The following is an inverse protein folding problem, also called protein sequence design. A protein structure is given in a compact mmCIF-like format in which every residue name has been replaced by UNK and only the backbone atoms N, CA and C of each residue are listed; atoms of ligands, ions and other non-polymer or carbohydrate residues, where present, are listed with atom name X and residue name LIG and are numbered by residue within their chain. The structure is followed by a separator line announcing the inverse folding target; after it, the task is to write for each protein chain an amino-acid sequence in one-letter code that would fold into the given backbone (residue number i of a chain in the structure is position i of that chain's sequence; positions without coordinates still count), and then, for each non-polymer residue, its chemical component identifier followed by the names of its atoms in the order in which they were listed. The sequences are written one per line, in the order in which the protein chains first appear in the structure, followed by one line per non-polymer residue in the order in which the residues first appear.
data_IF_001963574219
#
_entry.id   IF_001963574219
#
_cell.length_a   1.000
_cell.length_b   1.000
_cell.length_c   1.000
_cell.angle_alpha   90.00
_cell.angle_beta   90.00
_cell.angle_gamma   90.00
#
_symmetry.space_group_name_H-M   'P 1'
#
loop_
_entity.id
_entity.type
_entity.pdbx_description
1 polymer ?
#
# COMPACT_ATOMS: atom_id res chain seq x y z
N UNK A 1 14.95 16.85 -20.15
CA UNK A 1 13.74 16.64 -20.22
C UNK A 1 13.21 15.61 -19.03
N UNK A 2 13.50 14.62 -19.10
CA UNK A 2 13.38 13.16 -18.23
C UNK A 2 13.61 13.32 -16.90
N UNK A 3 14.49 13.90 -16.37
CA UNK A 3 14.78 14.50 -14.93
C UNK A 3 13.45 14.95 -14.18
N UNK A 4 12.91 15.84 -15.05
CA UNK A 4 11.78 16.72 -14.49
C UNK A 4 10.79 16.00 -14.22
N UNK A 5 10.60 14.76 -14.56
CA UNK A 5 9.28 14.02 -14.08
C UNK A 5 9.47 13.01 -12.85
N UNK A 6 10.40 12.99 -12.15
CA UNK A 6 10.99 12.93 -10.63
C UNK A 6 10.85 13.81 -9.54
N UNK A 7 9.72 13.18 -8.63
CA UNK A 7 9.31 13.95 -7.77
C UNK A 7 9.67 14.09 -6.91
N UNK A 8 11.20 12.92 -6.67
CA UNK A 8 11.49 12.35 -5.21
C UNK A 8 12.10 11.63 -5.31
N UNK A 9 13.00 10.72 -4.54
CA UNK A 9 13.53 9.60 -4.26
C UNK A 9 13.83 9.38 -2.71
N UNK A 10 13.47 7.97 -2.67
CA UNK A 10 13.11 7.63 -1.60
C UNK A 10 14.20 6.61 -0.72
N UNK A 11 14.46 6.54 0.52
CA UNK A 11 15.20 5.82 1.95
C UNK A 11 14.20 4.83 2.84
N UNK A 12 14.05 4.12 2.98
CA UNK A 12 13.25 3.25 3.77
C UNK A 12 14.46 2.89 4.95
N UNK A 13 13.93 3.06 6.26
CA UNK A 13 15.34 2.73 7.13
C UNK A 13 14.08 2.66 8.82
N UNK A 14 15.00 2.34 9.78
CA UNK A 14 15.03 2.13 10.93
C UNK A 14 15.08 3.92 11.73
N UNK A 15 13.88 4.44 13.30
CA UNK A 15 14.48 5.53 13.63
C UNK A 15 15.43 5.79 13.72
N UNK A 16 16.36 4.48 14.11
CA UNK A 16 17.63 4.46 15.14
C UNK A 16 18.89 4.93 14.27
N UNK A 17 18.66 4.53 12.79
CA UNK A 17 20.12 5.25 11.93
C UNK A 17 19.87 6.85 11.83
N UNK A 18 18.64 7.37 11.92
CA UNK A 18 18.45 8.85 11.60
C UNK A 18 19.68 9.38 11.59
N UNK A 19 20.34 9.36 12.53
CA UNK A 19 21.61 9.94 13.56
C UNK A 19 22.67 9.89 12.65
N UNK A 20 23.00 8.64 12.05
CA UNK A 20 24.12 8.85 10.91
C UNK A 20 23.58 9.05 10.01
N UNK A 21 22.55 8.85 9.35
CA UNK A 21 22.14 9.32 8.12
C UNK A 21 22.09 10.82 7.62
N UNK A 22 21.88 11.54 9.12
CA UNK A 22 22.11 12.89 8.70
C UNK A 22 23.63 13.23 9.13
N UNK A 23 24.20 12.53 9.76
CA UNK A 23 25.73 13.23 9.83
C UNK A 23 26.21 12.85 8.54
N UNK A 24 26.49 11.53 8.08
CA UNK A 24 26.91 10.75 6.90
C UNK A 24 26.83 10.94 5.64
N UNK A 25 25.37 11.00 5.73
CA UNK A 25 24.69 10.63 4.02
C UNK A 25 24.28 8.70 4.66
N UNK A 26 23.53 8.98 2.92
CA UNK A 26 22.86 7.65 3.11
C UNK A 26 24.10 6.68 2.46
N UNK A 27 24.88 6.05 3.50
CA UNK A 27 25.96 5.19 3.01
C UNK A 27 26.03 3.81 2.29
N UNK A 28 26.43 3.67 1.26
CA UNK A 28 26.25 2.03 0.65
C UNK A 28 26.62 1.22 1.86
N UNK A 29 26.51 -0.82 1.56
CA UNK A 29 26.95 -1.52 2.51
C UNK A 29 28.09 -1.25 2.97
N UNK A 30 29.15 -1.28 1.83
CA UNK A 30 30.88 -1.28 1.85
C UNK A 30 31.07 -0.20 2.72
N UNK A 31 30.73 1.10 2.71
CA UNK A 31 31.16 2.43 3.34
C UNK A 31 30.64 1.85 4.88
N UNK A 32 29.48 1.48 5.04
CA UNK A 32 28.90 1.36 6.73
C UNK A 32 29.91 0.23 7.41
N UNK A 33 30.16 -0.95 6.35
CA UNK A 33 31.11 -1.75 6.93
C UNK A 33 32.04 -1.46 7.31
N UNK A 34 33.27 -0.37 6.56
CA UNK A 34 34.54 -0.19 6.30
C UNK A 34 34.34 1.10 7.29
N UNK A 35 33.53 1.70 8.30
CA UNK A 35 33.54 2.49 8.90
C UNK A 35 32.98 2.30 9.92
N UNK A 36 32.76 1.23 10.31
CA UNK A 36 31.94 0.25 11.39
C UNK A 36 31.11 1.41 11.94
N UNK A 37 29.78 1.77 10.99
CA UNK A 37 28.69 2.32 11.65
C UNK A 37 28.01 1.08 11.75
N UNK A 38 27.35 1.65 13.34
CA UNK A 38 26.41 0.83 13.72
C UNK A 38 25.31 0.85 13.19
N UNK A 39 24.20 0.04 12.97
CA UNK A 39 22.76 0.19 12.30
C UNK A 39 21.98 -0.86 12.59
N UNK A 40 20.60 -0.36 13.13
CA UNK A 40 19.53 -1.53 13.27
C UNK A 40 18.87 -1.95 11.46
N UNK A 41 18.86 -3.06 11.28
CA UNK A 41 18.42 -3.61 10.25
C UNK A 41 17.07 -3.87 10.33
N UNK A 42 16.73 -3.07 9.11
CA UNK A 42 15.10 -3.62 8.49
C UNK A 42 14.61 -4.50 7.30
N UNK A 43 15.48 -5.53 7.07
CA UNK A 43 15.69 -6.53 5.90
C UNK A 43 16.18 -7.70 6.01
N UNK A 44 15.81 -8.63 5.49
CA UNK A 44 15.99 -10.06 5.54
C UNK A 44 17.94 -9.99 4.81
N UNK A 45 18.38 -11.27 5.73
CA UNK A 45 19.86 -10.86 4.96
C UNK A 45 20.41 -11.31 3.98
N UNK A 46 19.10 -12.55 3.81
CA UNK A 46 19.38 -13.64 2.93
C UNK A 46 18.88 -12.97 1.26
N UNK A 47 18.53 -11.34 1.58
CA UNK A 47 17.77 -10.96 -0.09
C UNK A 47 19.09 -10.05 -0.03
N UNK A 48 19.64 -9.43 0.56
CA UNK A 48 20.89 -8.70 0.65
C UNK A 48 21.91 -9.21 0.13
N UNK A 49 22.33 -10.53 0.71
CA UNK A 49 23.50 -11.56 -0.16
C UNK A 49 23.29 -11.20 -1.34
N UNK A 50 22.12 -11.30 -1.77
CA UNK A 50 21.82 -11.69 -3.89
C UNK A 50 22.45 -10.22 -4.41
N UNK A 51 22.48 -9.28 -3.36
CA UNK A 51 23.28 -7.57 -3.52
C UNK A 51 24.64 -7.97 -3.79
N UNK A 52 25.56 -8.47 -3.18
CA UNK A 52 26.40 -8.08 -2.68
C UNK A 52 27.53 -9.07 -4.23
N UNK A 53 26.36 -10.15 -4.91
CA UNK A 53 26.99 -11.41 -5.91
C UNK A 53 26.66 -10.62 -7.41
N UNK A 54 25.59 -9.31 -7.40
CA UNK A 54 25.36 -8.67 -8.61
C UNK A 54 26.26 -7.64 -8.80
N UNK A 55 26.48 -6.99 -10.11
CA UNK A 55 27.52 -6.02 -10.49
C UNK A 55 26.94 -5.15 -11.60
N UNK A 56 27.12 -3.74 -11.41
CA UNK A 56 26.93 -2.72 -12.44
C UNK A 56 27.81 -2.88 -13.94
N UNK A 57 27.61 -2.19 -14.71
CA UNK A 57 28.40 -2.32 -16.13
C UNK A 57 29.44 -2.07 -15.89
N UNK A 58 29.84 -0.78 -14.55
CA UNK A 58 31.42 -0.52 -14.69
C UNK A 58 31.99 -1.79 -14.11
N UNK A 59 31.29 -2.75 -13.39
CA UNK A 59 31.80 -3.82 -12.65
C UNK A 59 31.91 -3.92 -11.45
N UNK A 60 31.52 -2.84 -10.44
CA UNK A 60 31.09 -3.22 -9.17
C UNK A 60 30.20 -3.60 -8.63
N UNK A 61 30.33 -4.19 -7.51
CA UNK A 61 29.14 -4.73 -6.63
C UNK A 61 28.17 -3.50 -6.58
N UNK A 62 26.69 -4.39 -6.24
CA UNK A 62 26.00 -3.23 -5.95
C UNK A 62 25.71 -3.18 -4.36
N UNK A 63 27.30 -3.85 -3.69
CA UNK A 63 27.55 -3.71 -1.74
C UNK A 63 28.15 -2.11 -2.06
N UNK A 64 28.89 -1.57 -3.56
CA UNK A 64 29.54 -0.44 -3.05
C UNK A 64 28.69 0.56 -3.72
N UNK A 65 27.29 0.67 -3.98
CA UNK A 65 26.04 1.82 -4.12
C UNK A 65 24.90 1.73 -3.09
N UNK A 66 25.17 3.14 -2.58
CA UNK A 66 23.72 4.02 -1.97
C UNK A 66 22.50 3.79 -2.96
N UNK A 67 21.31 2.56 -2.16
CA UNK A 67 19.86 2.57 -3.28
C UNK A 67 19.07 3.76 -2.54
N UNK A 68 18.53 3.91 -3.39
CA UNK A 68 17.08 5.10 -3.33
C UNK A 68 15.89 4.44 -4.23
N UNK A 69 14.62 4.46 -3.92
CA UNK A 69 13.32 3.86 -4.48
C UNK A 69 13.02 5.60 -5.35
N UNK A 70 12.54 5.13 -6.09
CA UNK A 70 11.38 6.25 -6.96
C UNK A 70 10.26 6.05 -6.38
N UNK A 71 9.63 5.08 -5.75
CA UNK A 71 8.67 4.86 -4.98
C UNK A 71 8.49 4.20 -3.80
N UNK A 72 8.30 5.00 -2.73
CA UNK A 72 8.69 4.35 -0.75
C UNK A 72 7.23 3.23 -1.19
N UNK A 73 6.13 3.10 -1.82
CA UNK A 73 5.05 2.41 -1.62
C UNK A 73 5.09 1.35 -1.96
N UNK A 74 5.97 0.58 -1.73
CA UNK A 74 6.78 -0.70 -2.65
C UNK A 74 6.57 -2.07 -1.90
N UNK A 75 7.11 -3.06 -2.16
CA UNK A 75 6.86 -4.64 -1.54
C UNK A 75 8.27 -4.38 -0.87
N UNK A 76 9.10 -3.72 -0.76
CA UNK A 76 9.97 -3.99 0.27
C UNK A 76 9.23 -3.26 1.64
N UNK A 77 8.78 -1.83 1.42
CA UNK A 77 8.21 -1.15 2.66
C UNK A 77 7.33 -1.97 3.47
N UNK A 78 6.34 -2.47 2.06
CA UNK A 78 4.89 -2.93 2.98
C UNK A 78 5.71 -4.58 3.44
N UNK A 79 6.63 -5.02 2.98
CA UNK A 79 7.20 -6.15 4.07
C UNK A 79 7.52 -5.85 5.33
N UNK A 80 8.61 -5.12 5.16
CA UNK A 80 9.27 -3.72 6.47
C UNK A 80 8.14 -3.62 7.73
N UNK A 81 7.23 -2.86 6.97
CA UNK A 81 6.23 -2.66 8.31
C UNK A 81 5.34 -3.88 8.50
N UNK A 82 4.78 -4.72 7.80
CA UNK A 82 4.21 -6.01 8.62
C UNK A 82 5.48 -6.85 9.52
N UNK A 83 6.47 -6.69 9.63
CA UNK A 83 7.48 -7.46 10.50
C UNK A 83 7.79 -6.31 11.62
N UNK A 84 8.09 -4.79 11.77
CA UNK A 84 8.38 -4.11 12.43
C UNK A 84 7.64 -3.21 13.03
N UNK A 85 7.47 -2.50 14.24
CA UNK A 85 6.50 -1.36 14.29
C UNK A 85 6.25 -0.35 13.14
N UNK A 86 5.55 0.33 12.71
CA UNK A 86 5.53 0.94 11.58
C UNK A 86 6.01 2.15 12.04
N UNK A 87 5.86 2.51 13.82
CA UNK A 87 6.51 4.06 14.35
C UNK A 87 8.20 3.67 14.42
N UNK A 88 8.74 2.68 13.89
CA UNK A 88 10.25 2.92 14.65
C UNK A 88 10.30 2.84 12.54
N UNK A 89 10.01 2.74 11.82
CA UNK A 89 10.00 2.96 10.37
C UNK A 89 9.99 4.30 9.65
N UNK A 90 10.98 5.22 9.05
CA UNK A 90 11.02 6.31 8.52
C UNK A 90 11.59 6.76 6.72
N UNK A 91 10.92 6.85 6.36
CA UNK A 91 10.60 7.26 5.00
C UNK A 91 12.13 8.35 4.62
N UNK A 92 13.06 8.58 4.19
CA UNK A 92 13.77 9.93 4.19
C UNK A 92 13.42 9.87 2.92
N UNK A 93 13.20 11.34 2.32
CA UNK A 93 13.07 11.92 1.02
C UNK A 93 14.40 12.79 0.67
N UNK A 94 15.11 12.78 -0.55
CA UNK A 94 16.18 12.72 -1.47
C UNK A 94 15.73 13.60 -2.56
N UNK A 95 16.65 14.42 -2.67
CA UNK A 95 16.47 15.46 -4.03
C UNK A 95 16.60 14.73 -5.21
N UNK A 96 15.96 14.84 -5.94
CA UNK A 96 15.97 14.36 -7.62
C UNK A 96 17.51 14.76 -7.91
N UNK A 97 18.24 15.78 -7.48
CA UNK A 97 18.96 15.91 -7.69
C UNK A 97 20.34 14.75 -7.35
N UNK A 98 20.22 14.00 -7.08
CA UNK A 98 21.05 13.21 -6.58
C UNK A 98 21.38 12.01 -7.68
N UNK A 99 20.40 11.98 -8.85
CA UNK A 99 20.32 11.70 -9.73
C UNK A 99 21.42 12.35 -11.10
N UNK A 100 22.18 13.62 -10.21
CA UNK A 100 23.44 14.18 -11.29
C UNK A 100 24.90 13.77 -10.25
N UNK A 101 25.04 12.91 -9.64
CA UNK A 101 25.96 12.60 -8.92
C UNK A 101 26.59 11.64 -10.03
N UNK A 102 28.05 11.59 -10.41
CA UNK A 102 28.80 10.79 -11.15
C UNK A 102 29.12 9.48 -10.70
N UNK A 103 28.85 8.80 -11.66
CA UNK A 103 28.96 7.06 -12.02
C UNK A 103 27.38 6.70 -11.22
N UNK A 104 26.27 7.58 -11.35
CA UNK A 104 24.80 7.12 -10.55
C UNK A 104 24.41 6.12 -11.68
N UNK A 105 23.44 5.31 -11.49
CA UNK A 105 22.54 4.34 -12.32
C UNK A 105 21.44 3.93 -11.74
N UNK A 106 20.38 3.83 -12.90
CA UNK A 106 18.96 3.68 -12.76
C UNK A 106 18.52 1.77 -13.06
N UNK A 107 18.28 1.53 -11.89
CA UNK A 107 17.97 -0.32 -12.20
C UNK A 107 16.36 0.07 -12.19
N UNK A 108 15.75 -0.61 -13.86
CA UNK A 108 14.72 -0.51 -13.92
C UNK A 108 13.69 -1.21 -13.20
N UNK A 109 13.68 -1.82 -11.89
CA UNK A 109 12.81 -2.58 -11.22
C UNK A 109 13.83 -2.70 -10.21
N UNK A 110 13.98 -4.17 -8.99
CA UNK A 110 14.33 -4.40 -7.71
C UNK A 110 16.03 -4.48 -7.91
N UNK A 111 16.83 -4.12 -7.50
CA UNK A 111 18.09 -3.85 -8.29
C UNK A 111 18.81 -5.49 -8.42
N UNK A 112 18.35 -6.50 -6.79
CA UNK A 112 18.62 -7.12 -7.00
C UNK A 112 18.78 -8.52 -7.87
N UNK A 113 17.52 -8.41 -8.20
CA UNK A 113 16.74 -9.19 -9.30
C UNK A 113 17.98 -8.83 -10.73
N UNK A 114 17.52 -10.59 -11.33
CA UNK A 114 18.58 -10.25 -12.81
C UNK A 114 17.74 -9.90 -13.90
N UNK A 115 16.28 -10.32 -13.61
CA UNK A 115 15.56 -9.09 -14.77
C UNK A 115 15.14 -8.03 -14.86
N UNK A 116 15.88 -7.30 -13.77
CA UNK A 116 16.07 -5.72 -13.72
C UNK A 116 17.40 -5.44 -14.77
N UNK A 117 17.02 -4.57 -15.88
CA UNK A 117 18.44 -3.80 -16.16
C UNK A 117 19.13 -2.70 -15.76
N UNK A 118 19.73 -2.37 -15.25
CA UNK A 118 20.63 -1.55 -14.64
C UNK A 118 21.55 -0.72 -15.49
N UNK A 119 21.43 0.70 -15.70
CA UNK A 119 21.84 1.39 -16.68
C UNK A 119 22.36 2.61 -16.24
N UNK A 120 23.00 3.48 -17.29
CA UNK A 120 23.57 4.91 -16.93
C UNK A 120 22.45 5.94 -16.65
N UNK A 121 22.34 6.94 -16.11
CA UNK A 121 20.97 7.60 -15.77
C UNK A 121 19.84 7.52 -16.83
N UNK A 122 20.79 8.58 -17.86
CA UNK A 122 20.42 9.34 -19.02
C UNK A 122 19.37 8.14 -19.49
N UNK A 123 20.03 6.78 -19.90
CA UNK A 123 19.53 6.04 -20.98
C UNK A 123 18.43 5.73 -19.64
N UNK A 124 18.27 5.25 -18.55
CA UNK A 124 17.75 4.80 -17.63
C UNK A 124 16.22 5.39 -17.67
N UNK A 125 16.10 6.82 -18.11
CA UNK A 125 15.00 7.61 -17.30
C UNK A 125 14.79 7.78 -19.13
N UNK A 126 15.22 7.38 -20.02
CA UNK A 126 14.92 7.54 -21.00
C UNK A 126 13.73 6.29 -21.29
N UNK A 127 13.89 5.14 -20.73
CA UNK A 127 13.02 3.92 -20.62
C UNK A 127 11.86 4.59 -19.96
N UNK A 128 12.30 5.28 -18.81
CA UNK A 128 10.85 5.20 -17.83
C UNK A 128 9.95 5.98 -18.17
N UNK A 129 9.21 5.70 -19.21
CA UNK A 129 7.74 6.46 -20.63
C UNK A 129 7.51 6.97 -19.63
N UNK A 130 5.97 7.13 -20.01
CA UNK A 130 4.93 7.11 -19.43
C UNK A 130 4.00 6.24 -18.96
N UNK A 131 3.89 4.89 -19.51
CA UNK A 131 3.84 3.52 -19.16
C UNK A 131 4.56 3.38 -17.55
N UNK A 132 5.58 3.51 -17.95
CA UNK A 132 6.57 3.08 -16.88
C UNK A 132 6.35 3.82 -15.12
N UNK A 133 5.83 4.96 -15.68
CA UNK A 133 5.64 5.88 -14.38
C UNK A 133 4.70 5.40 -13.89
N UNK A 134 3.67 5.20 -14.70
CA UNK A 134 2.29 4.51 -14.51
C UNK A 134 2.38 3.17 -13.46
N UNK A 135 3.52 2.13 -13.51
CA UNK A 135 3.37 1.28 -12.59
C UNK A 135 4.23 1.89 -11.34
N UNK A 136 5.14 2.45 -11.76
CA UNK A 136 6.36 3.01 -10.44
C UNK A 136 5.38 3.52 -9.12
N UNK A 137 4.35 4.61 -9.98
CA UNK A 137 3.12 5.35 -9.33
C UNK A 137 2.25 4.41 -8.95
N UNK A 138 1.96 3.38 -9.16
CA UNK A 138 0.94 2.22 -8.92
C UNK A 138 0.46 2.34 -7.66
N UNK A 139 -0.50 2.11 -6.48
CA UNK A 139 -1.19 2.00 -5.39
C UNK A 139 -0.28 0.33 -4.86
N UNK A 140 -0.33 -0.25 -5.83
CA UNK A 140 -0.63 -1.80 -5.92
C UNK A 140 0.30 -2.45 -7.06
N UNK A 141 0.76 -3.87 -6.85
CA UNK A 141 1.66 -4.63 -8.04
C UNK A 141 0.80 -6.07 -7.87
N UNK A 142 1.59 -6.83 -9.19
CA UNK A 142 1.13 -7.83 -9.34
C UNK A 142 2.16 -8.44 -9.21
N UNK A 143 2.70 -9.72 -9.03
CA UNK A 143 3.44 -10.94 -9.08
C UNK A 143 3.74 -11.15 -10.77
N UNK A 144 2.42 -12.22 -11.28
CA UNK A 144 2.87 -12.11 -12.42
C UNK A 144 2.79 -11.84 -13.60
N UNK A 145 3.10 -10.32 -13.77
CA UNK A 145 3.44 -9.31 -15.01
C UNK A 145 4.45 -8.55 -14.64
N UNK A 146 5.06 -8.97 -13.36
CA UNK A 146 6.44 -8.21 -13.51
C UNK A 146 6.03 -6.78 -12.70
N UNK A 147 5.06 -6.52 -12.54
CA UNK A 147 5.04 -5.02 -11.76
C UNK A 147 5.74 -5.04 -10.35
N UNK A 148 5.43 -6.26 -9.39
CA UNK A 148 5.99 -6.04 -8.32
C UNK A 148 7.87 -5.25 -8.52
N UNK A 149 8.50 -6.11 -9.22
CA UNK A 149 9.90 -6.32 -9.31
C UNK A 149 9.81 -4.48 -10.15
N UNK A 150 9.20 -4.15 -11.26
CA UNK A 150 9.18 -2.55 -11.78
C UNK A 150 8.41 -1.67 -10.82
N UNK A 151 7.95 -1.30 -9.88
CA UNK A 151 7.67 -0.63 -8.75
C UNK A 151 8.46 -0.31 -7.65
N UNK A 152 9.78 -1.31 -8.04
CA UNK A 152 10.77 -1.52 -6.92
C UNK A 152 11.85 -1.05 -7.85
N UNK A 153 12.26 0.12 -8.53
CA UNK A 153 12.48 0.82 -9.74
C UNK A 153 13.84 1.67 -8.82
N UNK A 154 15.03 1.61 -9.05
CA UNK A 154 15.56 2.32 -8.02
C UNK A 154 17.29 3.31 -8.26
N UNK A 155 17.86 3.95 -7.79
CA UNK A 155 18.69 4.95 -8.27
C UNK A 155 19.83 3.94 -7.52
N UNK A 156 21.04 3.81 -7.46
CA UNK A 156 22.36 3.59 -7.25
C UNK A 156 22.89 4.55 -7.30
N UNK A 157 23.86 4.74 -6.12
CA UNK A 157 24.57 6.41 -6.25
C UNK A 157 26.36 5.42 -5.56
N UNK A 158 27.12 5.77 -6.18
CA UNK A 158 28.88 4.78 -5.57
C UNK A 158 29.34 5.80 -4.43
N UNK A 159 29.17 4.72 -3.27
CA UNK A 159 29.66 4.89 -1.76
C UNK A 159 28.81 5.73 -0.93
N UNK A 160 27.50 6.92 -1.48
CA UNK A 160 27.26 7.73 -0.64
C UNK A 160 26.69 8.87 -1.53
N UNK A 161 25.47 8.84 -0.54
CA UNK A 161 24.52 9.90 -0.84
C UNK A 161 24.40 11.32 -0.38
N UNK A 162 25.17 12.11 -0.36
CA UNK A 162 25.47 12.72 1.26
C UNK A 162 24.45 13.87 1.55
N UNK A 163 24.12 14.10 2.84
CA UNK A 163 23.54 14.60 3.47
C UNK A 163 22.64 15.90 2.87
N UNK A 164 23.28 16.36 2.30
CA UNK A 164 22.80 17.68 1.22
C UNK A 164 21.89 17.82 0.41
N UNK A 165 21.27 16.15 -0.01
CA UNK A 165 20.29 15.91 -0.72
C UNK A 165 19.40 15.33 0.36
N UNK A 166 18.96 15.15 1.41
CA UNK A 166 18.03 15.25 2.18
C UNK A 166 17.35 16.45 2.76
N UNK A 167 16.19 16.30 2.39
CA UNK A 167 15.17 17.36 2.35
C UNK A 167 13.77 17.30 3.51
N UNK A 168 13.14 15.61 3.39
CA UNK A 168 12.46 15.16 4.19
C UNK A 168 12.58 14.07 5.22
N UNK A 169 11.82 13.86 6.05
CA UNK A 169 11.70 12.52 7.08
C UNK A 169 10.06 12.38 7.19
N UNK A 170 9.43 11.13 6.50
CA UNK A 170 8.47 10.95 6.57
C UNK A 170 7.93 10.45 7.60
N UNK A 171 7.12 10.12 8.58
CA UNK A 171 6.65 9.30 9.66
C UNK A 171 5.18 8.90 9.38
N UNK A 172 4.95 8.23 10.17
CA UNK A 172 3.37 7.67 10.58
C UNK A 172 2.57 8.22 10.64
N UNK A 173 2.79 8.69 11.96
CA UNK A 173 2.30 10.04 13.05
C UNK A 173 2.49 11.45 13.41
N UNK A 174 2.25 11.37 14.28
CA UNK A 174 2.81 13.04 15.19
C UNK A 174 3.13 12.25 16.53
N UNK A 175 3.22 11.19 16.85
CA UNK A 175 4.19 10.82 18.05
C UNK A 175 5.43 10.49 17.93
N UNK A 176 5.50 9.82 16.35
CA UNK A 176 6.99 9.63 16.09
C UNK A 176 8.04 10.73 15.53
N UNK A 177 6.93 11.43 14.67
CA UNK A 177 7.49 12.92 14.40
C UNK A 177 7.82 13.86 15.70
N UNK A 178 7.52 13.65 16.95
CA UNK A 178 8.09 14.63 18.16
C UNK A 178 9.07 13.45 18.88
N UNK A 179 8.77 12.33 18.71
CA UNK A 179 10.34 11.51 18.74
C UNK A 179 11.18 11.69 18.37
N UNK A 180 11.14 12.16 16.61
CA UNK A 180 12.72 11.99 15.98
C UNK A 180 13.17 13.80 16.19
N UNK A 181 12.24 14.35 16.39
CA UNK A 181 12.42 16.00 16.51
C UNK A 181 13.64 16.18 17.02
N UNK A 182 13.94 15.67 18.29
CA UNK A 182 15.65 16.01 19.13
C UNK A 182 16.66 15.67 18.25
N UNK A 183 16.60 14.77 17.40
CA UNK A 183 17.69 13.89 16.79
C UNK A 183 17.84 14.99 15.52
N UNK A 184 16.76 15.99 14.75
CA UNK A 184 17.21 16.57 13.66
C UNK A 184 17.41 17.76 14.46
N UNK A 185 17.34 18.63 15.44
CA UNK A 185 17.94 19.69 16.18
C UNK A 185 19.48 19.66 16.58
N UNK A 186 19.94 18.73 16.39
CA UNK A 186 21.12 18.64 16.56
C UNK A 186 22.14 18.99 14.93
N UNK A 187 21.29 19.01 13.92
CA UNK A 187 21.64 19.03 12.53
C UNK A 187 21.59 20.32 12.35
N UNK A 188 22.48 21.62 11.61
CA UNK A 188 22.24 22.38 10.83
C UNK A 188 20.88 22.36 9.51
N UNK A 189 20.57 21.27 9.10
CA UNK A 189 20.33 20.69 7.82
C UNK A 189 18.94 21.31 7.36
N UNK A 190 18.12 21.61 6.42
CA UNK A 190 16.96 22.15 6.59
C UNK A 190 15.63 20.85 5.89
N UNK A 191 16.36 20.35 6.94
CA UNK A 191 15.29 18.34 6.84
C UNK A 191 13.73 19.35 7.19
N UNK A 192 12.75 18.52 6.68
CA UNK A 192 11.36 18.62 7.25
C UNK A 192 10.67 17.71 7.89
N UNK A 193 10.25 17.38 9.11
CA UNK A 193 9.30 15.93 9.07
C UNK A 193 7.80 16.61 8.85
N UNK A 194 7.46 14.90 7.83
CA UNK A 194 6.17 15.35 7.43
C UNK A 194 5.31 14.01 8.27
N UNK A 195 4.59 14.51 8.73
CA UNK A 195 3.25 13.07 9.32
C UNK A 195 2.67 13.13 7.76
N UNK A 196 3.04 11.71 6.95
CA UNK A 196 2.22 11.08 5.93
C UNK A 196 1.76 9.46 6.34
N UNK A 197 0.73 9.40 7.04
CA UNK A 197 0.74 8.18 7.14
C UNK A 197 0.49 7.02 6.18
N UNK A 198 -0.08 7.77 4.93
CA UNK A 198 -0.05 7.27 3.22
C UNK A 198 0.87 6.57 2.59
N UNK A 199 1.73 7.27 2.98
CA UNK A 199 3.37 6.52 2.29
C UNK A 199 3.35 5.06 3.25
N UNK A 200 2.69 4.89 4.98
CA UNK A 200 3.04 3.60 4.79
C UNK A 200 2.37 2.87 4.77
N UNK A 201 1.00 2.88 3.76
CA UNK A 201 0.01 1.96 3.58
C UNK A 201 -1.47 2.35 4.87
N UNK A 202 -1.09 3.34 5.92
CA UNK A 202 -2.23 3.86 6.71
C UNK A 202 -3.26 4.90 5.75
N UNK A 203 -4.41 4.69 6.25
CA UNK A 203 -5.27 5.49 6.36
C UNK A 203 -4.83 7.32 5.98
N UNK A 204 -5.32 7.43 5.55
CA UNK A 204 -5.07 9.40 5.37
C UNK A 204 -5.23 10.00 6.98
N UNK A 205 -6.84 9.82 6.37
CA UNK A 205 -7.63 10.35 7.86
C UNK A 205 -9.27 9.09 8.17
N UNK A 206 -9.17 8.79 9.55
CA UNK A 206 -10.34 8.86 9.94
C UNK A 206 -11.31 9.27 11.01
N UNK A 207 -12.45 8.80 10.99
CA UNK A 207 -13.32 9.35 12.19
C UNK A 207 -14.11 8.05 12.80
N UNK A 208 -14.21 8.50 14.19
CA UNK A 208 -15.90 7.60 14.79
C UNK A 208 -16.66 7.93 14.12
N UNK A 209 -17.65 7.13 14.01
CA UNK A 209 -19.29 7.52 14.10
C UNK A 209 -20.36 7.02 15.42
N UNK A 210 -20.09 5.98 15.77
CA UNK A 210 -19.80 5.05 16.64
C UNK A 210 -18.71 4.99 17.83
N UNK A 211 -18.67 3.88 18.76
CA UNK A 211 -17.39 3.43 19.31
C UNK A 211 -17.04 2.32 18.55
N UNK A 212 -18.06 1.53 17.76
CA UNK A 212 -17.41 0.99 16.49
C UNK A 212 -17.32 0.59 15.58
N UNK A 213 -17.87 1.88 14.79
CA UNK A 213 -18.67 2.20 13.45
C UNK A 213 -17.48 3.66 12.93
N UNK A 214 -16.61 3.21 12.15
CA UNK A 214 -15.62 4.11 11.61
C UNK A 214 -15.63 4.52 10.15
N UNK A 215 -15.39 6.21 9.71
CA UNK A 215 -15.06 6.32 8.19
C UNK A 215 -13.36 6.57 7.97
N UNK A 216 -13.03 6.03 7.07
CA UNK A 216 -11.66 5.59 6.74
C UNK A 216 -11.25 6.26 5.27
N UNK A 217 -10.58 7.49 5.19
CA UNK A 217 -9.92 8.01 3.56
C UNK A 217 -8.82 6.74 3.51
N UNK A 218 -8.61 5.91 2.77
CA UNK A 218 -7.92 5.23 3.13
C UNK A 218 -7.94 3.92 2.04
N UNK A 219 -7.14 2.91 1.97
CA UNK A 219 -7.11 1.94 1.18
C UNK A 219 -7.13 1.10 1.56
N UNK A 220 -8.33 -0.08 1.45
CA UNK A 220 -9.39 -0.81 2.02
C UNK A 220 -8.47 -2.29 2.07
N UNK A 221 -7.34 -2.33 1.14
CA UNK A 221 -6.87 -4.05 1.23
C UNK A 221 -5.71 -3.89 2.03
N UNK A 222 -5.06 -2.66 2.78
CA UNK A 222 -4.33 -2.41 4.07
C UNK A 222 -5.20 -2.48 5.32
N UNK A 223 -6.53 -2.54 5.43
CA UNK A 223 -7.33 -2.77 6.66
C UNK A 223 -6.96 -4.15 7.76
N UNK A 224 -7.18 -3.83 8.32
CA UNK A 224 -6.59 -4.88 9.87
C UNK A 224 -7.90 -5.56 10.40
N UNK A 225 -8.89 -5.05 9.81
CA UNK A 225 -10.41 -5.86 9.86
C UNK A 225 -10.57 -7.53 9.05
N UNK A 226 -11.00 -8.10 9.95
CA UNK A 226 -10.76 -9.94 9.37
C UNK A 226 -11.41 -9.76 8.37
N UNK A 227 -12.74 -9.51 7.96
CA UNK A 227 -13.53 -9.52 6.45
C UNK A 227 -13.07 -8.20 5.71
N UNK A 228 -12.88 -8.78 4.56
CA UNK A 228 -13.35 -7.70 3.46
C UNK A 228 -14.36 -7.39 2.61
N UNK A 229 -15.19 -6.41 2.31
CA UNK A 229 -16.25 -6.18 1.89
C UNK A 229 -15.97 -6.08 0.07
N UNK A 230 -16.19 -6.82 -1.43
CA UNK A 230 -15.54 -6.51 -2.13
C UNK A 230 -17.10 -6.44 -3.27
N UNK A 231 -17.52 -5.23 -3.53
CA UNK A 231 -18.37 -5.17 -4.53
C UNK A 231 -18.25 -5.76 -5.37
N UNK A 232 -19.28 -5.99 -5.83
CA UNK A 232 -19.03 -7.09 -6.91
C UNK A 232 -20.47 -7.02 -7.89
N UNK A 233 -20.26 -7.32 -9.31
CA UNK A 233 -21.52 -8.29 -9.85
C UNK A 233 -22.25 -9.24 -9.92
N UNK A 234 -23.44 -10.24 -10.53
CA UNK A 234 -23.92 -11.32 -10.62
C UNK A 234 -22.95 -11.96 -11.95
N UNK A 235 -22.78 -11.50 -12.53
CA UNK A 235 -22.11 -11.83 -13.89
C UNK A 235 -20.92 -12.63 -13.67
N UNK A 236 -19.88 -12.56 -12.93
CA UNK A 236 -18.49 -12.92 -12.95
C UNK A 236 -17.50 -11.96 -13.38
N UNK A 237 -17.28 -11.12 -13.51
CA UNK A 237 -16.68 -10.23 -14.23
C UNK A 237 -16.22 -8.89 -12.85
N UNK A 238 -15.06 -8.93 -13.04
CA UNK A 238 -13.91 -8.54 -12.20
C UNK A 238 -13.16 -7.55 -13.07
N UNK A 239 -13.59 -6.31 -13.75
CA UNK A 239 -12.82 -5.36 -14.80
C UNK A 239 -12.24 -4.30 -14.77
N UNK A 240 -12.89 -3.42 -13.41
CA UNK A 240 -12.26 -2.37 -13.33
C UNK A 240 -12.49 -2.18 -11.16
N UNK A 241 -11.62 -0.71 -11.33
CA UNK A 241 -11.43 -0.43 -9.81
C UNK A 241 -11.55 -1.69 -8.70
N UNK A 242 -12.12 -1.04 -7.50
CA UNK A 242 -11.81 -2.36 -6.14
C UNK A 242 -11.73 -3.62 -6.53
N UNK A 243 -12.85 -4.15 -7.17
CA UNK A 243 -12.84 -5.46 -7.56
C UNK A 243 -11.93 -5.77 -8.22
N UNK A 244 -11.62 -5.07 -9.40
CA UNK A 244 -10.47 -5.50 -10.44
C UNK A 244 -8.99 -5.78 -9.59
N UNK A 245 -9.17 -4.96 -8.36
CA UNK A 245 -7.50 -5.01 -7.46
C UNK A 245 -7.48 -6.20 -7.04
N UNK A 246 -8.80 -6.41 -6.32
CA UNK A 246 -8.99 -7.78 -5.45
C UNK A 246 -9.04 -8.85 -6.32
N UNK A 247 -9.44 -9.10 -7.53
CA UNK A 247 -8.92 -10.06 -8.84
C UNK A 247 -7.64 -10.59 -8.82
N UNK A 248 -6.52 -8.98 -8.65
CA UNK A 248 -5.18 -9.90 -8.92
C UNK A 248 -4.45 -9.74 -7.86
N UNK A 249 -5.33 -9.35 -6.54
CA UNK A 249 -4.52 -9.37 -4.77
C UNK A 249 -4.68 -10.47 -4.36
N UNK A 250 -5.99 -11.26 -4.54
CA UNK A 250 -6.40 -12.34 -4.26
C UNK A 250 -6.80 -13.26 -5.26
N UNK A 251 -6.44 -13.99 -5.86
CA UNK A 251 -6.98 -14.78 -6.96
C UNK A 251 -7.43 -16.23 -6.65
N UNK A 252 -7.42 -16.55 -5.17
CA UNK A 252 -8.43 -17.37 -4.83
C UNK A 252 -9.89 -17.11 -4.43
N UNK A 253 -10.13 -15.95 -3.96
CA UNK A 253 -11.30 -15.29 -3.82
C UNK A 253 -12.20 -15.01 -5.40
N UNK A 254 -10.90 -14.97 -5.99
CA UNK A 254 -11.68 -14.34 -7.38
C UNK A 254 -12.65 -15.63 -8.15
N UNK A 255 -11.67 -17.09 -8.35
CA UNK A 255 -12.38 -18.44 -8.56
C UNK A 255 -13.76 -18.78 -7.76
N UNK A 256 -13.51 -18.49 -6.56
CA UNK A 256 -14.88 -18.73 -5.46
C UNK A 256 -15.86 -17.94 -6.32
N UNK A 257 -15.60 -16.35 -6.84
CA UNK A 257 -16.58 -15.27 -7.32
C UNK A 257 -16.75 -15.98 -8.49
N UNK A 258 -16.54 -16.65 -9.42
CA UNK A 258 -16.49 -17.24 -10.34
C UNK A 258 -17.44 -18.29 -10.16
N UNK A 259 -17.45 -18.84 -9.60
CA UNK A 259 -18.28 -20.31 -9.31
C UNK A 259 -19.55 -19.96 -8.75
N UNK A 260 -19.43 -18.92 -7.42
CA UNK A 260 -21.17 -18.93 -7.24
C UNK A 260 -21.42 -17.86 -8.29
N UNK A 261 -21.05 -17.18 -8.91
CA UNK A 261 -21.93 -16.34 -9.82
C UNK A 261 -22.51 -17.73 -11.05
N UNK A 262 -21.54 -18.77 -11.93
CA UNK A 262 -22.07 -20.12 -12.66
C UNK A 262 -22.84 -20.63 -11.86
N UNK A 263 -22.76 -21.07 -10.71
CA UNK A 263 -24.10 -21.35 -9.88
C UNK A 263 -25.24 -20.97 -9.67
N UNK A 264 -25.40 -19.49 -9.96
CA UNK A 264 -26.18 -18.26 -9.16
C UNK A 264 -26.63 -18.40 -8.21
N UNK A 265 -25.72 -18.68 -7.28
CA UNK A 265 -25.99 -18.82 -6.03
C UNK A 265 -25.83 -17.32 -5.15
N UNK A 266 -24.77 -16.47 -5.63
CA UNK A 266 -25.02 -15.26 -5.51
C UNK A 266 -26.25 -14.44 -6.57
N UNK A 267 -26.81 -13.41 -5.87
CA UNK A 267 -27.75 -12.68 -6.11
C UNK A 267 -27.63 -11.53 -5.52
N UNK A 268 -28.42 -10.41 -5.85
CA UNK A 268 -28.22 -8.96 -5.48
C UNK A 268 -29.56 -9.18 -3.84
N UNK A 269 -29.11 -8.44 -3.20
CA UNK A 269 -29.17 -8.48 -1.19
C UNK A 269 -29.41 -9.62 -0.73
N UNK A 270 -28.03 -10.72 -1.58
CA UNK A 270 -27.29 -11.91 -0.60
C UNK A 270 -26.07 -12.47 -1.08
N UNK A 271 -25.60 -11.47 -0.22
CA UNK A 271 -24.24 -11.42 -0.15
C UNK A 271 -23.38 -13.14 0.21
N UNK A 272 -22.16 -13.20 0.09
CA UNK A 272 -21.52 -14.21 0.02
C UNK A 272 -20.55 -14.50 0.28
N UNK A 273 -20.30 -15.37 1.74
CA UNK A 273 -19.02 -15.15 2.48
C UNK A 273 -18.09 -16.29 1.90
N UNK A 274 -16.80 -15.58 1.50
CA UNK A 274 -15.81 -16.27 1.33
C UNK A 274 -14.61 -16.36 2.90
N UNK A 275 -14.66 -17.49 3.26
CA UNK A 275 -14.19 -18.16 4.84
C UNK A 275 -12.78 -18.51 4.12
N UNK A 276 -11.68 -17.34 4.09
CA UNK A 276 -10.63 -18.24 3.46
C UNK A 276 -9.82 -18.83 4.31
N UNK A 277 -9.21 -19.94 4.38
CA UNK A 277 -8.26 -21.01 4.73
C UNK A 277 -6.94 -21.35 4.53
N UNK A 278 -6.35 -21.26 3.57
CA UNK A 278 -5.37 -20.83 3.08
C UNK A 278 -4.97 -19.66 2.29
N UNK A 279 -3.84 -19.30 2.26
CA UNK A 279 -3.09 -18.28 0.64
C UNK A 279 -2.44 -19.02 0.04
N UNK A 280 -2.75 -18.89 -1.24
CA UNK A 280 -2.27 -19.60 -2.72
C UNK A 280 -0.79 -18.33 -2.94
N UNK A 281 -1.16 -17.40 -2.18
CA UNK A 281 -0.36 -16.21 -2.68
C UNK A 281 1.52 -16.83 -2.25
N UNK A 282 1.20 -17.84 -0.63
CA UNK A 282 2.32 -18.60 0.10
C UNK A 282 2.78 -19.42 -1.22
N UNK A 283 2.09 -20.27 -1.92
CA UNK A 283 2.27 -21.13 -2.52
C UNK A 283 2.86 -20.98 -4.12
N UNK A 284 2.31 -19.81 -4.73
CA UNK A 284 2.72 -19.21 -5.81
C UNK A 284 4.12 -17.76 -5.65
N UNK A 285 4.85 -18.33 -4.49
CA UNK A 285 5.94 -16.89 -4.35
C UNK A 285 7.06 -17.68 -4.67
N UNK A 286 7.56 -17.21 -5.49
CA UNK A 286 9.06 -17.92 -6.34
C UNK A 286 9.77 -17.58 -5.09
N UNK A 287 9.69 -17.12 -4.11
CA UNK A 287 10.50 -17.73 -2.73
C UNK A 287 9.52 -17.79 -1.29
N UNK A 288 9.64 -19.12 -0.69
CA UNK A 288 8.59 -19.01 0.26
C UNK A 288 9.10 -17.69 1.32
N UNK A 289 7.71 -16.99 1.66
CA UNK A 289 8.35 -15.96 2.55
C UNK A 289 8.30 -16.41 4.32
N UNK A 290 9.20 -16.31 4.74
CA UNK A 290 8.94 -17.13 6.42
C UNK A 290 8.32 -15.90 7.13
N UNK A 291 7.85 -14.99 6.35
CA UNK A 291 6.52 -13.70 7.10
C UNK A 291 5.33 -13.91 6.97
N UNK A 292 4.68 -14.09 8.48
CA UNK A 292 3.20 -14.21 8.75
C UNK A 292 2.38 -13.19 7.68
N UNK A 293 1.80 -14.02 6.39
CA UNK A 293 0.96 -13.16 5.48
C UNK A 293 -0.42 -12.88 6.10
N UNK A 294 0.17 -11.39 6.42
CA UNK A 294 -1.20 -10.54 6.99
C UNK A 294 -2.63 -10.87 6.22
N UNK A 295 -2.94 -10.95 5.39
CA UNK A 295 -3.80 -11.39 4.50
C UNK A 295 -3.86 -12.92 4.38
N UNK A 296 -3.63 -13.65 5.11
CA UNK A 296 -3.40 -15.18 5.32
C UNK A 296 -4.88 -15.45 5.58
N UNK A 297 -4.93 -14.63 6.63
CA UNK A 297 -5.99 -15.00 7.53
C UNK A 297 -7.63 -14.31 7.43
N UNK A 298 -7.33 -13.24 5.98
CA UNK A 298 -8.88 -12.51 5.80
C UNK A 298 -9.92 -13.36 5.07
N UNK A 299 -11.52 -12.60 5.16
CA UNK A 299 -12.12 -13.43 4.79
C UNK A 299 -12.41 -12.34 3.66
N UNK A 300 -13.70 -12.85 2.59
CA UNK A 300 -14.23 -11.91 2.14
C UNK A 300 -15.81 -12.52 1.91
N UNK A 301 -16.04 -10.67 1.70
CA UNK A 301 -17.67 -10.64 1.67
C UNK A 301 -17.88 -10.29 0.05
N UNK A 302 -18.54 -11.57 -0.51
CA UNK A 302 -18.53 -10.49 -2.12
C UNK A 302 -19.94 -10.14 -1.85
N UNK A 303 -20.16 -8.92 -2.27
CA UNK A 303 -21.59 -8.18 -1.82
C UNK A 303 -21.67 -7.29 -3.25
N UNK A 304 -22.63 -8.15 -3.68
CA UNK A 304 -23.77 -7.82 -5.25
C UNK A 304 -24.39 -6.93 -5.17
N UNK A 305 -24.11 -5.61 -5.74
CA UNK A 305 -24.43 -4.12 -6.09
C UNK A 305 -24.87 -3.61 -6.95
N UNK A 306 -24.90 -4.72 -8.26
CA UNK A 306 -25.99 -4.73 -9.80
C UNK A 306 -25.41 -6.17 -10.33
N UNK A 307 -26.83 -6.36 -11.05
CA UNK A 307 -26.25 -7.51 -11.79
C UNK A 307 -25.33 -7.77 -12.97
N UNK A 308 -25.21 -6.63 -13.54
CA UNK A 308 -24.63 -6.68 -14.68
C UNK A 308 -23.41 -5.66 -14.38
N UNK A 309 -22.15 -5.72 -14.87
CA UNK A 309 -21.24 -4.35 -15.00
C UNK A 309 -21.45 -3.22 -15.58
N UNK A 310 -22.61 -2.78 -16.49
CA UNK A 310 -22.63 -1.71 -17.59
C UNK A 310 -23.77 -1.42 -16.29
N UNK A 311 -24.87 -1.53 -15.63
CA UNK A 311 -25.48 -1.05 -14.84
C UNK A 311 -25.13 -0.19 -13.80
N UNK A 312 -26.36 0.53 -13.18
CA UNK A 312 -26.01 1.47 -12.03
C UNK A 312 -26.08 0.30 -11.07
N UNK A 313 -25.84 0.79 -9.76
CA UNK A 313 -25.78 -0.08 -8.58
C UNK A 313 -27.55 0.13 -8.38
N UNK A 314 -27.86 -1.15 -7.31
CA UNK A 314 -29.19 -1.00 -6.99
C UNK A 314 -28.88 -0.82 -5.50
N UNK A 315 -29.81 0.50 -5.18
CA UNK A 315 -29.66 0.77 -3.79
C UNK A 315 -30.40 0.05 -3.34
N UNK A 316 -31.34 -0.51 -3.50
CA UNK A 316 -32.92 -1.07 -2.52
C UNK A 316 -31.86 -2.60 -2.25
N UNK A 317 -31.29 -3.33 -3.24
CA UNK A 317 -30.18 -4.69 -3.17
C UNK A 317 -29.24 -4.08 -2.57
N UNK A 318 -28.37 -2.96 -2.22
CA UNK A 318 -27.63 -2.42 -0.95
C UNK A 318 -28.17 -2.77 0.03
N UNK A 319 -29.25 -1.91 0.10
CA UNK A 319 -30.02 -2.03 1.71
C UNK A 319 -30.49 -3.58 2.14
N UNK A 320 -30.78 -4.41 1.29
CA UNK A 320 -30.56 -6.01 1.52
C UNK A 320 -29.93 -6.27 2.35
N UNK A 321 -29.19 -6.23 1.33
CA UNK A 321 -27.52 -7.13 1.36
C UNK A 321 -26.62 -7.01 2.94
N UNK A 322 -27.21 -5.54 3.34
CA UNK A 322 -26.68 -4.37 4.63
C UNK A 322 -27.43 -5.17 5.51
N UNK A 323 -29.09 -5.46 5.24
CA UNK A 323 -30.07 -6.46 6.55
C UNK A 323 -29.27 -8.05 6.32
N UNK A 324 -28.63 -8.32 5.23
CA UNK A 324 -28.51 -9.74 5.38
C UNK A 324 -27.29 -9.53 6.13
N UNK A 325 -26.12 -8.95 6.19
CA UNK A 325 -24.72 -8.81 6.86
C UNK A 325 -25.66 -8.31 8.59
N UNK A 326 -26.54 -7.75 9.06
CA UNK A 326 -27.02 -7.59 10.13
C UNK A 326 -27.73 -8.91 10.79
N UNK A 327 -28.48 -9.79 9.94
CA UNK A 327 -28.70 -10.90 10.77
C UNK A 327 -27.85 -12.28 10.77
N UNK A 328 -26.73 -11.83 9.79
CA UNK A 328 -25.59 -13.16 9.53
C UNK A 328 -24.71 -13.09 10.09
N UNK A 329 -24.35 -11.92 10.58
CA UNK A 329 -22.72 -11.85 10.62
C UNK A 329 -22.33 -12.24 12.17
N UNK A 330 -22.69 -12.70 13.41
CA UNK A 330 -22.72 -13.23 14.06
C UNK A 330 -22.68 -15.13 14.19
N UNK A 331 -23.62 -15.26 13.29
CA UNK A 331 -23.68 -16.74 12.49
C UNK A 331 -22.38 -17.01 11.55
N UNK A 332 -22.12 -16.67 10.75
CA UNK A 332 -21.18 -16.38 10.16
C UNK A 332 -20.46 -16.31 10.32
N UNK A 333 -19.77 -15.47 12.08
CA UNK A 333 -18.25 -15.56 12.76
C UNK A 333 -17.41 -14.25 12.44
N UNK A 334 -18.45 -13.31 11.96
CA UNK A 334 -18.13 -12.12 11.46
C UNK A 334 -17.30 -11.22 12.45
N UNK A 335 -15.79 -11.10 12.86
CA UNK A 335 -15.58 -10.70 14.09
C UNK A 335 -15.10 -8.57 13.97
N UNK A 336 -14.58 -8.84 12.53
CA UNK A 336 -14.63 -7.43 12.56
C UNK A 336 -14.80 -7.53 10.26
N UNK A 337 -15.29 -6.10 10.04
CA UNK A 337 -15.35 -5.67 8.82
C UNK A 337 -15.28 -4.75 8.29
N UNK A 338 -14.31 -4.50 7.14
CA UNK A 338 -14.44 -3.46 6.12
C UNK A 338 -15.14 -3.32 5.24
N UNK A 339 -15.82 -2.25 4.96
CA UNK A 339 -16.60 -2.43 3.60
C UNK A 339 -16.27 -0.88 3.02
N UNK A 340 -16.28 -0.42 1.56
CA UNK A 340 -16.39 0.05 1.05
C UNK A 340 -17.49 0.94 0.25
N UNK A 341 -17.76 2.32 0.47
CA UNK A 341 -18.89 3.25 0.25
C UNK A 341 -19.65 2.39 -0.81
N UNK A 342 -20.49 1.36 -0.28
CA UNK A 342 -21.33 0.80 -1.98
C UNK A 342 -21.24 1.17 -2.84
N UNK A 343 -21.40 1.31 -4.02
CA UNK A 343 -22.02 1.62 -5.39
C UNK A 343 -21.73 3.51 -5.14
N UNK A 344 -20.65 3.73 -4.86
CA UNK A 344 -20.14 5.32 -4.93
C UNK A 344 -19.05 5.50 -6.15
N UNK A 345 -18.18 4.49 -6.07
CA UNK A 345 -17.26 4.29 -7.16
C UNK A 345 -17.97 4.23 -8.81
N UNK A 346 -17.65 3.36 -9.46
CA UNK A 346 -17.96 2.38 -10.57
C UNK A 346 -19.41 2.39 -10.96
N UNK A 347 -20.13 2.37 -9.32
CA UNK A 347 -21.43 1.82 -9.52
C UNK A 347 -22.69 3.25 -9.56
N UNK A 348 -22.44 4.77 -9.63
CA UNK A 348 -22.78 5.96 -10.01
C UNK A 348 -23.79 6.38 -8.85
N UNK A 349 -23.71 5.61 -7.77
CA UNK A 349 -24.97 6.28 -6.62
C UNK A 349 -23.66 7.40 -5.72
N UNK A 350 -24.33 8.39 -4.88
CA UNK A 350 -23.91 9.32 -4.18
C UNK A 350 -23.82 8.84 -2.54
N UNK A 351 -22.33 9.14 -1.92
CA UNK A 351 -21.96 9.16 -0.33
C UNK A 351 -23.28 9.75 0.34
N UNK A 352 -24.03 11.24 0.18
CA UNK A 352 -25.17 11.76 0.68
C UNK A 352 -26.01 10.68 0.98
N UNK A 353 -26.76 9.82 -0.38
CA UNK A 353 -27.79 8.44 0.04
C UNK A 353 -26.96 7.36 0.67
N UNK A 354 -26.14 6.72 0.63
CA UNK A 354 -25.17 6.02 0.41
C UNK A 354 -24.81 5.71 1.65
N UNK A 355 -24.23 7.11 2.70
CA UNK A 355 -23.50 6.53 3.85
C UNK A 355 -24.44 6.65 5.14
N UNK A 356 -25.37 7.69 4.99
CA UNK A 356 -26.66 7.43 6.22
C UNK A 356 -27.60 5.86 6.15
N UNK A 357 -27.57 5.45 5.13
CA UNK A 357 -28.03 4.23 4.73
C UNK A 357 -26.69 2.95 5.80
N UNK A 358 -25.70 2.99 4.69
CA UNK A 358 -25.03 2.12 5.68
C UNK A 358 -24.87 2.64 7.44
N UNK A 359 -24.54 3.41 7.68
CA UNK A 359 -24.15 3.94 8.73
C UNK A 359 -25.37 3.15 9.99
N UNK A 360 -27.00 3.09 9.49
CA UNK A 360 -27.99 3.13 10.12
C UNK A 360 -27.99 1.43 10.02
N UNK A 361 -27.50 0.61 9.68
CA UNK A 361 -27.51 -0.79 9.64
C UNK A 361 -26.13 -1.21 10.17
N UNK A 362 -25.23 -0.56 9.73
CA UNK A 362 -24.12 -1.42 10.27
C UNK A 362 -23.38 -0.57 12.05
N UNK A 363 -24.24 0.28 12.06
CA UNK A 363 -23.80 1.15 13.76
C UNK A 363 -24.44 0.14 14.87
N UNK A 364 -25.87 -0.34 14.41
CA UNK A 364 -25.85 -1.26 15.51
C UNK A 364 -25.34 -2.88 15.41
N UNK A 365 -24.24 -3.15 14.93
CA UNK A 365 -23.52 -3.99 15.03
C UNK A 365 -22.78 -4.18 15.97
N UNK A 366 -22.06 -5.32 17.00
CA UNK A 366 -21.61 -5.31 18.21
C UNK A 366 -19.81 -6.20 17.70
N UNK A 367 -19.60 -5.37 16.61
CA UNK A 367 -18.26 -5.68 15.97
C UNK A 367 -17.49 -4.40 15.46
N UNK A 368 -16.27 -4.34 15.59
CA UNK A 368 -15.71 -3.09 14.83
C UNK A 368 -15.90 -2.98 12.81
N UNK A 369 -16.25 -2.32 12.73
CA UNK A 369 -16.53 -2.06 11.13
C UNK A 369 -15.99 -0.60 10.95
N UNK A 370 -15.25 -0.95 9.59
CA UNK A 370 -14.05 0.52 9.11
C UNK A 370 -15.29 0.76 7.65
N UNK A 371 -15.93 1.99 7.45
CA UNK A 371 -16.22 2.04 6.11
C UNK A 371 -15.44 3.28 5.17
N UNK A 372 -14.76 2.44 4.11
CA UNK A 372 -13.94 2.83 3.46
C UNK A 372 -14.57 3.94 2.30
N UNK A 373 -14.32 5.05 2.48
CA UNK A 373 -14.49 6.55 1.69
C UNK A 373 -14.14 6.07 0.27
N UNK A 374 -14.75 6.43 -0.90
CA UNK A 374 -15.01 6.47 -2.09
C UNK A 374 -13.41 7.56 -2.88
N UNK A 375 -12.47 6.90 -3.39
CA UNK A 375 -11.02 7.28 -3.49
C UNK A 375 -11.12 8.40 -4.97
N UNK A 376 -12.01 7.85 -5.49
CA UNK A 376 -12.10 8.79 -6.86
C UNK A 376 -12.99 10.01 -7.07
N UNK A 377 -13.58 10.49 -5.35
CA UNK A 377 -14.13 11.82 -4.99
C UNK A 377 -14.01 11.72 -3.96
N UNK A 378 -13.61 13.29 -3.42
CA UNK A 378 -13.21 13.58 -2.21
C UNK A 378 -14.45 13.88 -1.52
N UNK A 379 -15.38 13.94 -0.57
CA UNK A 379 -16.40 13.77 0.09
C UNK A 379 -15.87 14.76 1.56
N UNK A 380 -16.96 15.93 1.22
CA UNK A 380 -17.04 17.12 2.25
C UNK A 380 -17.21 16.82 3.36
N UNK A 381 -16.15 17.57 4.30
CA UNK A 381 -16.66 17.04 5.64
C UNK A 381 -17.54 17.13 6.80
N UNK A 382 -18.40 18.13 6.18
CA UNK A 382 -19.86 17.71 6.51
C UNK A 382 -21.17 16.74 6.57
N UNK A 383 -20.68 15.81 5.58
CA UNK A 383 -21.07 14.56 5.08
C UNK A 383 -20.58 13.39 5.79
N UNK A 384 -19.55 13.50 6.67
CA UNK A 384 -18.93 12.87 7.71
C UNK A 384 -19.09 13.14 8.81
N UNK A 385 -19.80 13.60 9.61
CA UNK A 385 -20.21 14.24 10.32
C UNK A 385 -20.86 12.98 11.13
N UNK A 386 -21.24 12.86 12.30
CA UNK A 386 -22.63 11.72 13.46
C UNK A 386 -23.67 12.26 12.66
N UNK A 387 -23.95 13.70 12.80
CA UNK A 387 -24.99 14.59 12.70
C UNK A 387 -25.83 13.87 11.61
N UNK A 388 -25.00 14.12 10.36
CA UNK A 388 -25.58 13.87 8.73
C UNK A 388 -25.15 12.03 8.81
N UNK A 389 -24.65 11.39 9.15
CA UNK A 389 -24.60 10.36 9.04
C UNK A 389 -25.83 9.31 9.30
N UNK A 390 -26.02 9.54 11.20
CA UNK A 390 -27.30 8.63 11.82
C UNK A 390 -27.80 9.70 12.00
N UNK A 391 -28.60 10.87 12.01
CA UNK A 391 -29.40 11.92 11.96
C UNK A 391 -29.57 12.57 13.69
N UNK A 392 -28.70 12.71 14.41
CA UNK A 392 -28.32 12.74 15.83
C UNK A 392 -27.53 13.99 15.96
#
# INVERSE_FOLDING_TARGET
MAKRNVKGLYYITHVNNLHSILQYGILSHQQVEKQNIPYTHIYNPEIVANREARKTSDGYSLWAYANVYFQPRNPMLYKVISETDKNEVVIVGISPQALDIKDAFISLGNAASPLSPILEVDKGLELITGEYWSIINSDWWKTEDGTKRKIMAECLVPNVIPPRYIHSIYVTNQTTADKIRPILNNFTLPVAIVVEPHMFFQPRKHGPITHQLFWVDGDMFFSQMQTLTISVNTVGVMGKGLASRAKYQFPDMYVVYQDVCRAKTLKIGKPHLYKRETSLDEDLADVPSSLPNLNANKWFLLFPTKEHWKQKSDIGGIERGLQWVVNNYETEGIQSLAVPALGCGLGGLNWKDIGPMMCRYLSGLDIQVAIYLPQEQEIDPEFLTRKFLLGE
#
